data_IF_337553544255
#
_entry.id   IF_337553544255
#
_cell.length_a   1.000
_cell.length_b   1.000
_cell.length_c   1.000
_cell.angle_alpha   90.00
_cell.angle_beta   90.00
_cell.angle_gamma   90.00
#
_symmetry.space_group_name_H-M   'P 1'
#
loop_
_entity.id
_entity.type
_entity.pdbx_description
1 polymer ?
#
# COMPACT_ATOMS: atom_id res chain seq x y z
N UNK A 1 -10.14 -11.74 2.92
CA UNK A 1 -10.52 -12.83 2.28
C UNK A 1 -11.00 -12.19 0.88
N UNK A 2 -10.55 -12.25 -0.12
CA UNK A 2 -10.81 -11.24 -1.49
C UNK A 2 -11.99 -12.46 -2.25
N UNK A 3 -13.07 -11.60 -1.88
CA UNK A 3 -14.12 -11.98 -2.92
C UNK A 3 -14.40 -11.51 -4.68
N UNK A 4 -14.13 -10.56 -4.83
CA UNK A 4 -13.67 -10.40 -6.23
C UNK A 4 -12.49 -9.41 -6.76
N UNK A 5 -11.96 -9.52 -7.86
CA UNK A 5 -11.46 -8.68 -8.43
C UNK A 5 -11.35 -7.93 -9.43
N UNK A 6 -11.24 -6.69 -9.80
CA UNK A 6 -11.97 -6.07 -10.68
C UNK A 6 -10.90 -4.99 -11.32
N UNK A 7 -11.13 -4.28 -12.73
CA UNK A 7 -10.33 -2.78 -12.79
C UNK A 7 -8.95 -3.15 -13.02
N UNK A 8 -8.63 -4.30 -13.53
CA UNK A 8 -7.14 -5.02 -13.94
C UNK A 8 -6.80 -4.34 -15.05
N UNK A 9 -5.68 -3.32 -14.74
CA UNK A 9 -4.44 -2.34 -16.03
C UNK A 9 -3.44 -2.34 -15.53
N UNK A 10 -2.07 -2.30 -16.16
CA UNK A 10 -0.92 -2.27 -15.77
C UNK A 10 -0.87 -1.16 -16.19
N UNK A 11 0.41 -0.66 -15.16
CA UNK A 11 0.70 0.56 -14.83
C UNK A 11 2.12 1.33 -15.82
N UNK A 12 2.10 2.02 -16.11
CA UNK A 12 2.92 1.94 -17.58
C UNK A 12 4.70 2.30 -17.05
N UNK A 13 5.02 1.73 -16.23
CA UNK A 13 6.25 1.24 -15.38
C UNK A 13 6.94 0.06 -15.88
N UNK A 14 8.86 0.35 -15.92
CA UNK A 14 9.37 -0.79 -15.92
C UNK A 14 9.10 -1.60 -14.82
N UNK A 15 8.68 -3.01 -15.63
CA UNK A 15 8.45 -4.29 -14.65
C UNK A 15 6.38 -4.32 -14.38
N UNK A 16 5.99 -3.23 -15.51
CA UNK A 16 4.76 -3.23 -16.08
C UNK A 16 3.44 -4.09 -14.59
N UNK A 17 3.84 -3.47 -13.36
CA UNK A 17 3.16 -3.92 -11.94
C UNK A 17 1.53 -3.88 -12.68
N UNK A 18 0.88 -4.81 -11.55
CA UNK A 18 -0.94 -5.06 -12.36
C UNK A 18 -1.45 -4.37 -10.81
N UNK A 19 -2.36 -3.10 -11.43
CA UNK A 19 -3.28 -1.93 -10.71
C UNK A 19 -4.71 -3.17 -10.58
N UNK A 20 -5.05 -3.14 -9.78
CA UNK A 20 -6.50 -3.77 -9.25
C UNK A 20 -7.43 -3.30 -8.23
N UNK A 21 -8.85 -3.52 -8.40
CA UNK A 21 -9.49 -3.61 -7.25
C UNK A 21 -9.83 -4.74 -6.78
N UNK A 22 -9.80 -4.81 -5.17
CA UNK A 22 -10.06 -6.01 -4.54
C UNK A 22 -11.30 -5.74 -3.71
N UNK A 23 -12.62 -6.52 -4.11
CA UNK A 23 -13.42 -6.37 -2.75
C UNK A 23 -13.65 -7.12 -2.03
N UNK A 24 -13.78 -7.02 -0.66
CA UNK A 24 -13.86 -8.01 0.32
C UNK A 24 -15.50 -8.14 0.91
N UNK A 25 -15.38 -9.09 1.78
CA UNK A 25 -16.94 -9.64 1.94
C UNK A 25 -17.96 -8.65 2.67
N UNK A 26 -17.23 -7.47 2.94
CA UNK A 26 -18.46 -6.26 3.76
C UNK A 26 -18.69 -5.12 2.57
N UNK A 27 -17.98 -5.23 0.96
CA UNK A 27 -18.34 -4.64 0.11
C UNK A 27 -17.14 -3.80 0.24
N UNK A 28 -16.59 -3.43 1.18
CA UNK A 28 -15.12 -2.54 0.96
C UNK A 28 -14.23 -2.97 -0.43
N UNK A 29 -13.90 -1.49 -1.15
CA UNK A 29 -12.74 -1.31 -2.04
C UNK A 29 -11.62 -0.97 -1.35
N UNK A 30 -10.89 -1.54 -2.19
CA UNK A 30 -9.19 -1.04 -1.56
C UNK A 30 -8.33 -1.57 -3.05
N UNK A 31 -7.81 -0.64 -3.60
CA UNK A 31 -7.06 -0.65 -4.61
C UNK A 31 -5.22 -1.48 -4.73
N UNK A 32 -4.85 -2.35 -5.39
CA UNK A 32 -3.71 -2.65 -4.89
C UNK A 32 -3.24 -2.86 -6.12
N UNK A 33 -1.66 -2.55 -6.06
CA UNK A 33 -0.57 -3.02 -6.62
C UNK A 33 -0.10 -4.14 -6.76
N UNK A 34 -0.18 -4.64 -7.74
CA UNK A 34 1.08 -6.24 -7.88
C UNK A 34 2.00 -6.21 -8.41
N UNK A 35 3.62 -6.07 -8.03
CA UNK A 35 4.54 -5.95 -8.64
C UNK A 35 5.47 -7.23 -8.63
N UNK A 36 5.98 -8.03 -9.72
CA UNK A 36 6.72 -8.75 -10.11
C UNK A 36 8.04 -8.39 -10.71
N UNK A 37 9.01 -8.98 -9.93
CA UNK A 37 10.40 -8.77 -10.63
C UNK A 37 11.18 -7.76 -9.35
N UNK A 38 10.53 -7.39 -8.56
CA UNK A 38 11.50 -6.22 -7.45
C UNK A 38 11.22 -6.67 -6.19
N UNK A 39 12.57 -6.44 -5.41
CA UNK A 39 12.43 -6.94 -3.81
C UNK A 39 12.00 -5.90 -3.37
N UNK A 40 10.21 -6.33 -2.71
CA UNK A 40 10.12 -5.35 -1.68
C UNK A 40 9.89 -5.22 -0.45
N UNK A 41 11.11 -6.04 0.30
CA UNK A 41 11.59 -5.98 1.60
C UNK A 41 12.04 -4.96 1.88
N UNK A 42 12.92 -4.13 1.08
CA UNK A 42 13.55 -2.58 1.54
C UNK A 42 12.36 -1.81 1.94
N UNK A 43 11.32 -1.50 0.61
CA UNK A 43 9.89 -0.89 1.16
C UNK A 43 9.24 -1.02 2.29
N UNK A 44 9.20 -2.64 2.28
CA UNK A 44 8.41 -2.85 3.41
C UNK A 44 9.20 -2.74 4.59
N UNK A 45 10.06 -2.61 4.85
CA UNK A 45 10.93 -2.13 6.12
C UNK A 45 10.75 -0.49 6.24
N UNK A 46 11.26 0.20 5.11
CA UNK A 46 11.11 1.24 5.40
C UNK A 46 9.76 2.14 5.75
N UNK A 47 8.76 1.49 5.32
CA UNK A 47 6.90 1.56 5.75
C UNK A 47 6.82 1.28 7.05
N UNK A 48 7.93 0.40 7.85
CA UNK A 48 7.64 -0.02 8.41
C UNK A 48 8.16 0.81 9.85
N UNK A 49 9.29 1.55 9.18
CA UNK A 49 10.03 2.59 10.25
C UNK A 49 9.36 3.84 10.16
N UNK A 50 8.39 4.24 9.23
CA UNK A 50 7.78 5.28 8.91
C UNK A 50 6.83 4.95 9.69
N UNK A 51 6.20 3.99 10.09
CA UNK A 51 4.83 4.03 11.18
C UNK A 51 5.23 4.04 12.47
N UNK A 52 6.40 4.01 13.03
CA UNK A 52 6.78 3.83 14.45
C UNK A 52 7.22 5.63 14.48
N UNK A 53 7.95 6.13 13.52
CA UNK A 53 8.07 7.49 13.54
C UNK A 53 6.94 8.37 13.40
N UNK A 54 5.61 8.39 12.39
CA UNK A 54 4.69 8.97 12.41
C UNK A 54 3.91 8.70 14.07
N UNK A 55 4.21 7.24 14.77
CA UNK A 55 3.47 6.71 16.62
C UNK A 55 4.35 8.04 17.48
N UNK A 56 5.72 8.30 16.84
CA UNK A 56 6.29 9.25 17.94
C UNK A 56 5.94 10.65 17.86
N UNK A 57 5.98 11.11 16.31
CA UNK A 57 5.48 12.39 16.00
C UNK A 57 4.13 12.71 16.78
N UNK A 58 3.12 11.60 16.94
CA UNK A 58 1.82 12.17 17.32
C UNK A 58 1.75 11.89 18.69
N UNK A 59 2.90 11.26 19.42
CA UNK A 59 2.61 11.13 21.17
C UNK A 59 3.13 12.80 21.41
N UNK A 60 4.40 13.35 20.71
CA UNK A 60 4.15 14.56 20.67
C UNK A 60 4.10 15.84 20.32
N UNK A 61 2.44 15.37 19.80
CA UNK A 61 1.48 16.09 19.16
C UNK A 61 2.24 16.85 18.40
N UNK A 62 3.10 16.27 16.78
CA UNK A 62 3.46 17.08 16.14
C UNK A 62 2.84 16.29 14.90
N UNK A 63 1.93 17.26 14.23
CA UNK A 63 1.71 16.98 13.02
C UNK A 63 2.70 16.83 11.86
N UNK A 64 2.76 15.73 11.54
CA UNK A 64 3.92 15.07 10.36
C UNK A 64 3.65 15.25 9.13
N UNK A 65 2.21 14.95 8.73
CA UNK A 65 1.11 14.52 7.96
C UNK A 65 1.80 13.72 7.25
N UNK A 66 2.32 12.39 7.74
CA UNK A 66 2.89 11.32 7.42
C UNK A 66 2.03 10.67 6.22
N UNK A 67 1.77 10.46 5.35
CA UNK A 67 1.54 9.32 4.24
C UNK A 67 2.00 8.29 4.07
N UNK A 68 0.90 7.13 4.93
CA UNK A 68 1.86 6.02 5.24
C UNK A 68 0.60 4.87 4.12
N UNK A 69 0.77 3.57 2.88
CA UNK A 69 0.31 3.21 2.42
C UNK A 69 -0.21 1.87 3.51
N UNK A 70 -1.61 1.57 3.34
CA UNK A 70 -2.18 0.65 3.73
C UNK A 70 -2.76 -0.68 3.07
#
# INVERSE_FOLDING_TARGET
MVVELRDGSFIPSKGKPLKFTVIDRQGNTKTCIYKHGDDLLQDAMCVAVMKEMNHIFKEEHVDAEVVLYE
#
